data_IF_966439443903
#
_entry.id   IF_966439443903
#
_cell.length_a   1.000
_cell.length_b   1.000
_cell.length_c   1.000
_cell.angle_alpha   90.00
_cell.angle_beta   90.00
_cell.angle_gamma   90.00
#
_symmetry.space_group_name_H-M   'P 1'
#
loop_
_entity.id
_entity.type
_entity.pdbx_description
1 polymer ?
#
# COMPACT_ATOMS: atom_id res chain seq x y z
N UNK A 1 -8.43 -11.46 4.09
CA UNK A 1 -7.27 -11.70 4.31
C UNK A 1 -6.97 -10.34 5.14
N UNK A 2 -6.15 -10.34 6.67
CA UNK A 2 -5.69 -9.32 6.79
C UNK A 2 -4.12 -9.15 6.80
N UNK A 3 -4.32 -7.65 6.24
CA UNK A 3 -2.96 -7.09 5.87
C UNK A 3 -2.68 -6.67 7.39
N UNK A 4 -1.07 -6.30 7.43
CA UNK A 4 -0.36 -6.04 8.88
C UNK A 4 0.59 -5.40 8.36
N UNK A 5 0.81 -4.17 8.19
CA UNK A 5 1.55 -2.63 8.12
C UNK A 5 2.05 -2.24 8.92
N UNK A 6 3.50 -2.64 9.54
CA UNK A 6 3.81 -2.09 10.62
C UNK A 6 5.34 -1.11 10.60
N UNK A 7 4.98 0.20 10.82
CA UNK A 7 6.65 1.11 10.77
C UNK A 7 7.29 1.13 12.44
N UNK A 8 8.58 0.54 12.43
CA UNK A 8 9.45 0.39 13.94
C UNK A 8 9.23 1.37 14.19
N UNK A 9 8.95 1.21 15.87
CA UNK A 9 8.95 1.85 16.93
C UNK A 9 10.41 1.28 17.82
N UNK A 10 11.47 2.20 17.65
CA UNK A 10 12.51 1.39 18.48
C UNK A 10 12.12 1.03 19.57
N UNK A 11 12.48 -0.57 19.75
CA UNK A 11 12.24 -1.28 21.08
C UNK A 11 10.98 -2.05 21.31
N UNK A 12 11.17 -3.72 20.87
CA UNK A 12 10.37 -4.22 21.10
C UNK A 12 9.15 -4.46 21.91
N UNK A 13 7.65 -3.99 21.90
CA UNK A 13 6.71 -4.36 21.83
C UNK A 13 5.29 -4.44 20.79
N UNK A 14 5.06 -5.72 21.06
CA UNK A 14 4.14 -6.43 19.68
C UNK A 14 2.38 -5.43 20.37
N UNK A 15 1.99 -4.08 20.68
CA UNK A 15 1.05 -3.58 20.30
C UNK A 15 0.81 -3.13 19.27
N UNK A 16 -0.14 -3.48 18.47
CA UNK A 16 -0.43 -2.42 17.54
C UNK A 16 -1.38 -1.54 17.80
N UNK A 17 -1.05 -0.41 18.02
CA UNK A 17 -1.78 0.67 18.08
C UNK A 17 -2.53 0.82 16.77
N UNK A 18 -4.03 1.47 16.56
CA UNK A 18 -4.82 1.73 15.52
C UNK A 18 -3.93 2.71 15.08
N UNK A 19 -3.46 2.82 13.86
CA UNK A 19 -3.22 3.88 12.97
C UNK A 19 -4.53 4.81 12.56
N UNK A 20 -4.31 6.25 12.87
CA UNK A 20 -4.59 7.35 12.37
C UNK A 20 -4.73 7.51 10.70
N UNK A 21 -5.77 7.67 9.99
CA UNK A 21 -5.71 8.08 8.88
C UNK A 21 -6.27 9.13 8.42
N UNK A 22 -4.98 10.01 8.13
CA UNK A 22 -5.61 11.53 6.98
C UNK A 22 -5.44 11.90 5.93
N UNK A 23 -6.45 12.68 5.32
CA UNK A 23 -6.63 12.85 3.74
C UNK A 23 -4.65 13.69 3.58
N UNK A 24 -4.27 13.26 2.51
CA UNK A 24 -3.21 13.99 1.87
C UNK A 24 -3.40 14.88 0.47
N UNK A 25 -2.33 15.38 0.33
CA UNK A 25 -2.78 16.34 -1.53
C UNK A 25 -2.47 15.50 -2.28
N UNK A 26 -2.84 15.70 -3.14
CA UNK A 26 -2.78 15.40 -4.35
C UNK A 26 -3.67 14.44 -4.88
N UNK A 27 -4.15 13.80 -6.15
CA UNK A 27 -4.94 12.70 -6.59
C UNK A 27 -4.09 12.25 -7.71
N UNK A 28 -4.63 11.28 -8.09
CA UNK A 28 -4.05 10.56 -9.06
C UNK A 28 -4.93 9.93 -10.58
N UNK A 29 -5.41 9.98 -11.52
CA UNK A 29 -6.17 9.40 -12.65
C UNK A 29 -5.84 8.00 -12.95
N UNK A 30 -6.47 6.66 -12.95
CA UNK A 30 -6.03 5.82 -13.25
C UNK A 30 -7.07 5.76 -14.36
N UNK A 31 -7.21 5.47 -16.08
CA UNK A 31 -7.92 5.38 -16.97
C UNK A 31 -8.76 4.26 -16.93
N UNK A 32 -8.64 3.05 -16.12
CA UNK A 32 -9.24 2.00 -16.06
C UNK A 32 -9.99 2.22 -14.23
N UNK A 33 -9.11 2.41 -13.43
CA UNK A 33 -10.13 2.37 -11.97
C UNK A 33 -10.60 3.50 -11.52
N UNK A 34 -10.27 4.70 -12.01
CA UNK A 34 -10.83 6.15 -12.00
C UNK A 34 -9.94 7.09 -11.08
N UNK A 35 -10.43 8.08 -10.29
CA UNK A 35 -9.18 8.97 -9.36
C UNK A 35 -9.37 8.49 -8.22
N UNK A 36 -7.96 8.71 -7.99
CA UNK A 36 -6.78 8.19 -6.48
C UNK A 36 -6.94 9.19 -5.41
N UNK A 37 -7.49 8.75 -4.38
CA UNK A 37 -6.48 9.81 -3.22
C UNK A 37 -5.86 9.80 -2.20
N UNK A 38 -5.08 10.64 -1.93
CA UNK A 38 -3.69 10.11 -1.33
C UNK A 38 -4.12 9.69 0.60
N UNK A 39 -3.49 9.60 1.04
CA UNK A 39 -4.00 9.42 2.83
C UNK A 39 -2.65 9.26 3.63
N UNK A 40 -2.85 9.69 4.65
CA UNK A 40 -0.74 9.97 5.53
C UNK A 40 -1.24 8.84 7.02
N UNK A 41 -0.62 7.84 6.94
CA UNK A 41 -1.03 7.48 8.15
C UNK A 41 -0.31 7.64 9.34
N UNK A 42 -0.55 8.04 10.61
CA UNK A 42 0.33 7.85 11.65
C UNK A 42 -0.18 7.32 12.59
N UNK A 43 0.82 6.56 13.49
CA UNK A 43 0.77 5.93 14.42
C UNK A 43 2.31 5.39 15.48
N UNK A 44 1.99 5.89 16.69
CA UNK A 44 3.19 5.59 17.74
C UNK A 44 4.14 6.67 17.46
N UNK A 45 3.83 7.60 17.07
CA UNK A 45 4.73 9.08 17.18
C UNK A 45 5.42 9.29 15.46
N UNK A 46 4.90 7.99 14.64
CA UNK A 46 5.77 7.99 13.37
C UNK A 46 4.61 8.56 12.33
N UNK A 47 4.97 9.26 11.17
CA UNK A 47 4.47 9.39 10.07
C UNK A 47 4.56 9.22 8.92
N UNK A 48 3.94 8.73 8.10
CA UNK A 48 4.05 8.49 6.56
C UNK A 48 3.21 8.64 5.77
N UNK A 49 3.70 10.01 5.43
CA UNK A 49 3.07 11.08 4.42
C UNK A 49 2.35 10.83 3.14
N UNK A 50 1.40 10.74 2.76
CA UNK A 50 0.75 9.85 1.24
C UNK A 50 1.02 8.71 0.96
N UNK A 51 1.43 7.97 1.85
CA UNK A 51 1.69 6.48 1.51
C UNK A 51 0.79 5.32 1.54
N UNK A 52 -0.48 5.54 1.48
CA UNK A 52 -1.60 4.47 0.75
C UNK A 52 -2.96 5.54 0.07
N UNK A 53 -3.15 5.21 -0.91
CA UNK A 53 -4.32 5.30 -1.37
C UNK A 53 -5.83 4.79 -1.64
N UNK A 54 -6.69 5.27 -2.22
CA UNK A 54 -8.07 3.93 -2.19
C UNK A 54 -8.86 4.97 -3.43
N UNK A 55 -9.61 4.66 -4.06
CA UNK A 55 -10.40 5.02 -5.31
C UNK A 55 -11.75 5.10 -4.49
N UNK A 56 -12.22 6.14 -4.27
CA UNK A 56 -13.13 6.72 -3.79
C UNK A 56 -14.96 6.59 -4.71
N UNK A 57 -14.52 6.21 -5.83
CA UNK A 57 -15.50 6.50 -7.06
C UNK A 57 -14.77 5.61 -8.25
N UNK A 58 -14.86 4.50 -7.59
CA UNK A 58 -14.19 3.37 -8.85
C UNK A 58 -15.31 3.07 -10.18
N UNK A 59 -14.20 2.81 -10.74
CA UNK A 59 -15.00 2.60 -12.27
C UNK A 59 -16.18 1.33 -12.06
N UNK A 60 -16.98 0.99 -12.79
CA UNK A 60 -18.01 -0.38 -12.43
C UNK A 60 -17.12 -1.34 -12.40
N UNK A 61 -16.25 -2.07 -13.12
CA UNK A 61 -15.67 -3.12 -13.16
C UNK A 61 -14.56 -3.87 -12.07
N UNK A 62 -14.41 -2.06 -11.22
CA UNK A 62 -13.27 -1.88 -9.73
C UNK A 62 -14.02 -1.96 -8.68
N UNK A 63 -15.35 -1.72 -8.73
CA UNK A 63 -16.42 -1.70 -7.79
C UNK A 63 -16.17 -2.23 -6.23
N UNK A 64 -15.18 -3.22 -6.52
CA UNK A 64 -14.88 -4.01 -5.25
C UNK A 64 -13.67 -3.46 -4.61
N UNK A 65 -12.93 -2.35 -5.09
CA UNK A 65 -12.09 -1.58 -4.53
C UNK A 65 -12.70 -0.09 -3.82
N UNK A 66 -13.58 -0.19 -3.60
CA UNK A 66 -14.75 1.14 -2.82
C UNK A 66 -14.24 1.15 -1.69
N UNK A 67 -14.30 1.85 -0.67
CA UNK A 67 -13.88 1.34 0.66
C UNK A 67 -12.77 0.81 1.20
N UNK A 68 -11.82 0.41 0.50
CA UNK A 68 -10.54 -0.44 0.66
C UNK A 68 -9.48 0.72 0.23
N UNK A 69 -8.13 0.47 1.18
CA UNK A 69 -7.31 1.12 1.58
C UNK A 69 -5.83 0.52 0.80
N UNK A 70 -5.24 0.75 -0.13
CA UNK A 70 -3.89 0.29 -0.59
C UNK A 70 -2.58 0.91 -0.26
N UNK A 71 -2.16 0.48 0.36
CA UNK A 71 -0.79 0.83 1.41
C UNK A 71 0.58 0.69 0.66
N UNK A 72 1.68 1.67 0.24
CA UNK A 72 2.74 1.58 -0.46
C UNK A 72 4.13 0.39 0.57
N UNK A 73 4.12 -0.47 0.30
CA UNK A 73 5.10 -1.23 1.39
C UNK A 73 6.08 -0.35 1.29
N UNK A 74 6.88 0.06 0.54
CA UNK A 74 8.73 0.94 0.59
C UNK A 74 8.47 1.99 1.76
N UNK A 75 6.73 2.45 1.88
CA UNK A 75 6.81 3.08 3.03
C UNK A 75 6.42 2.78 4.31
N UNK A 76 6.91 1.75 4.36
CA UNK A 76 6.64 1.02 5.97
C UNK A 76 7.80 0.15 6.29
N UNK A 77 8.03 0.11 7.75
CA UNK A 77 8.99 -1.24 7.69
C UNK A 77 9.16 -2.48 7.52
N UNK A 78 7.66 -2.93 7.80
CA UNK A 78 7.08 -4.56 7.33
C UNK A 78 5.57 -4.34 6.98
N UNK A 79 5.37 -5.23 6.06
CA UNK A 79 3.97 -5.51 5.71
C UNK A 79 4.14 -7.05 5.47
N UNK A 80 3.13 -7.45 6.07
CA UNK A 80 2.70 -9.15 6.01
C UNK A 80 1.06 -9.07 5.82
N UNK A 81 1.03 -10.32 4.68
CA UNK A 81 -0.38 -10.64 4.65
C UNK A 81 -0.53 -12.29 4.54
N UNK A 82 -1.39 -12.63 5.32
CA UNK A 82 -1.35 -14.44 5.53
C UNK A 82 -0.60 -14.76 6.46
N UNK A 83 0.87 -13.71 6.85
CA UNK A 83 1.94 -14.10 8.13
C UNK A 83 2.85 -14.12 7.29
N UNK A 84 2.86 -14.04 5.59
CA UNK A 84 4.40 -13.50 5.05
C UNK A 84 4.44 -12.18 4.91
N UNK A 85 5.84 -12.43 4.64
CA UNK A 85 6.65 -10.62 4.51
C UNK A 85 6.36 -9.94 3.35
N UNK A 86 5.84 -9.13 3.16
CA UNK A 86 5.60 -8.61 2.05
C UNK A 86 7.07 -7.93 1.59
N UNK A 87 7.77 -8.34 0.10
CA UNK A 87 8.45 -7.58 -0.75
C UNK A 87 8.35 -6.38 -1.05
N UNK A 88 8.38 -4.93 -1.09
CA UNK A 88 7.89 -4.12 -2.34
C UNK A 88 8.58 -4.51 -3.60
N UNK A 89 7.83 -4.06 -4.46
CA UNK A 89 8.57 -3.43 -5.86
C UNK A 89 9.33 -2.58 -5.73
N UNK A 90 10.62 -2.72 -7.23
CA UNK A 90 11.18 -1.93 -6.99
C UNK A 90 10.52 -0.70 -7.81
N UNK A 91 11.42 0.48 -7.30
CA UNK A 91 10.89 2.08 -7.57
C UNK A 91 10.17 2.42 -6.22
N UNK A 92 9.93 3.53 -6.83
CA UNK A 92 8.43 4.39 -5.40
C UNK A 92 7.05 4.66 -6.69
N UNK A 93 6.87 4.60 -7.64
CA UNK A 93 6.21 4.72 -8.47
C UNK A 93 4.50 3.61 -8.08
N UNK A 94 5.31 2.84 -8.95
CA UNK A 94 3.86 1.65 -8.11
C UNK A 94 3.86 0.93 -6.96
N UNK A 95 2.92 0.63 -6.37
CA UNK A 95 2.37 0.43 -5.20
C UNK A 95 2.72 -1.14 -5.03
N UNK A 96 2.95 -1.68 -5.92
CA UNK A 96 2.91 -3.31 -6.30
C UNK A 96 4.09 -4.07 -5.54
N UNK A 97 4.23 -5.43 -5.08
CA UNK A 97 4.62 -5.93 -4.08
C UNK A 97 4.57 -7.33 -4.28
N UNK A 98 5.09 -8.65 -3.41
CA UNK A 98 5.37 -9.74 -3.65
C UNK A 98 5.06 -10.37 -2.33
N UNK A 99 5.23 -11.53 -2.09
CA UNK A 99 5.80 -12.51 -1.25
C UNK A 99 6.26 -14.33 -1.42
N UNK A 100 7.06 -14.55 -0.34
CA UNK A 100 7.75 -15.87 -0.97
C UNK A 100 6.69 -17.10 -1.52
N UNK A 101 5.44 -17.15 -0.99
CA UNK A 101 4.67 -17.85 -1.69
C UNK A 101 3.79 -17.59 -3.28
N UNK A 102 4.22 -16.64 -4.00
CA UNK A 102 3.60 -15.79 -5.10
C UNK A 102 5.02 -16.36 -6.04
N UNK A 103 4.32 -16.67 -7.44
CA UNK A 103 5.05 -17.26 -8.50
C UNK A 103 4.62 -15.71 -9.55
N UNK A 104 5.71 -15.78 -10.50
CA UNK A 104 5.69 -14.49 -11.52
C UNK A 104 6.67 -13.63 -11.31
N UNK A 105 6.70 -13.17 -12.48
CA UNK A 105 7.41 -11.37 -12.65
C UNK A 105 6.59 -10.37 -11.64
N UNK A 106 7.20 -9.62 -11.11
CA UNK A 106 6.26 -8.04 -10.59
C UNK A 106 6.46 -7.55 -12.29
N UNK A 107 5.42 -6.77 -12.14
CA UNK A 107 5.40 -5.53 -13.08
C UNK A 107 5.94 -4.44 -12.80
N UNK A 108 6.64 -3.83 -12.84
CA UNK A 108 8.41 -3.12 -13.28
C UNK A 108 9.49 -3.82 -12.84
N UNK A 109 9.78 -4.40 -12.97
CA UNK A 109 11.05 -5.34 -13.27
C UNK A 109 11.66 -5.07 -14.44
N UNK A 110 13.04 -5.55 -14.37
CA UNK A 110 13.40 -5.70 -16.15
C UNK A 110 12.43 -6.36 -16.89
N UNK A 111 12.11 -5.84 -18.54
CA UNK A 111 11.21 -6.66 -19.46
C UNK A 111 10.03 -6.63 -18.90
N UNK A 112 9.21 -5.85 -18.26
CA UNK A 112 7.83 -5.82 -17.43
C UNK A 112 7.47 -4.36 -18.35
N UNK A 113 7.98 -3.54 -19.16
CA UNK A 113 7.69 -2.50 -19.73
C UNK A 113 6.78 -2.15 -20.71
N UNK A 114 5.48 -1.65 -20.64
CA UNK A 114 4.37 -1.81 -22.14
C UNK A 114 3.07 -2.32 -21.36
N UNK A 115 3.10 -3.50 -20.05
CA UNK A 115 1.95 -3.43 -19.90
C UNK A 115 1.21 -3.22 -18.91
#
# INVERSE_FOLDING_TARGET
>A
MRCVCRRRITRRHTTSRAARIDPAPGTSLCVWKGAARFWTLSAGGVVAKRCAWSYPKPTHEFEALRDHLAIYAHAMDECRVGGEIVVPQPGDFYGGWTTPNLRGTVKGGSGTQGW
#
